data_IF_410710243540
#
_entry.id   IF_410710243540
#
_cell.length_a   1.000
_cell.length_b   1.000
_cell.length_c   1.000
_cell.angle_alpha   90.00
_cell.angle_beta   90.00
_cell.angle_gamma   90.00
#
_symmetry.space_group_name_H-M   'P 1'
#
loop_
_entity.id
_entity.type
_entity.pdbx_description
1 polymer ?
#
# COMPACT_ATOMS: atom_id res chain seq x y z
N UNK A 1 26.69 6.64 -76.89
CA UNK A 1 26.01 7.28 -75.63
C UNK A 1 25.44 6.20 -74.64
N UNK A 2 26.10 5.79 -73.57
CA UNK A 2 25.57 5.38 -72.23
C UNK A 2 25.28 5.35 -71.21
N UNK A 3 23.95 5.62 -70.93
CA UNK A 3 23.49 6.52 -69.27
C UNK A 3 23.74 5.55 -68.04
N UNK A 4 24.36 5.79 -67.67
CA UNK A 4 24.77 4.96 -66.46
C UNK A 4 23.65 5.93 -65.53
N UNK A 5 22.66 4.68 -64.78
CA UNK A 5 21.78 4.75 -63.81
C UNK A 5 22.20 5.04 -62.45
N UNK A 6 22.12 5.97 -61.85
CA UNK A 6 22.70 5.87 -60.07
C UNK A 6 21.22 5.18 -59.43
N UNK A 7 21.34 4.28 -58.56
CA UNK A 7 20.68 3.53 -57.96
C UNK A 7 21.18 4.18 -56.30
N UNK A 8 20.17 5.07 -55.82
CA UNK A 8 20.13 5.23 -53.97
C UNK A 8 19.66 4.58 -53.49
N UNK A 9 20.23 3.80 -53.00
CA UNK A 9 20.06 2.64 -52.13
C UNK A 9 19.71 3.26 -50.50
N UNK A 10 18.57 3.52 -50.04
CA UNK A 10 17.71 4.58 -48.96
C UNK A 10 18.07 3.18 -47.72
N UNK A 11 19.06 3.12 -46.88
CA UNK A 11 18.67 2.45 -45.20
C UNK A 11 18.27 3.18 -44.74
N UNK A 12 16.65 2.31 -44.60
CA UNK A 12 15.99 2.41 -43.03
C UNK A 12 16.71 2.41 -42.01
N UNK A 13 17.19 2.94 -41.06
CA UNK A 13 17.47 2.94 -39.77
C UNK A 13 16.66 2.40 -39.01
N UNK A 14 16.38 1.59 -38.73
CA UNK A 14 15.43 0.96 -37.60
C UNK A 14 16.37 1.31 -36.11
N UNK A 15 15.48 2.30 -35.80
CA UNK A 15 16.03 2.93 -34.27
C UNK A 15 15.56 2.19 -33.22
N UNK A 16 15.68 0.88 -32.47
CA UNK A 16 15.34 0.04 -31.17
C UNK A 16 15.50 1.36 -30.87
N UNK A 17 14.15 1.86 -30.21
CA UNK A 17 14.33 2.58 -28.68
C UNK A 17 14.70 1.30 -27.30
N UNK A 18 15.81 1.19 -26.74
CA UNK A 18 15.95 0.54 -25.87
C UNK A 18 15.05 1.18 -24.52
N UNK A 19 14.25 0.48 -24.22
CA UNK A 19 13.15 0.77 -23.11
C UNK A 19 14.01 0.67 -22.02
N UNK A 20 14.34 1.64 -21.22
CA UNK A 20 15.79 1.55 -20.15
C UNK A 20 15.28 0.99 -19.14
N UNK A 21 15.70 0.10 -18.76
CA UNK A 21 14.89 -1.34 -17.44
C UNK A 21 15.32 -0.62 -16.20
N UNK A 22 15.95 0.76 -16.27
CA UNK A 22 15.78 1.57 -14.75
C UNK A 22 14.14 1.77 -14.63
N UNK A 23 12.95 2.13 -15.31
CA UNK A 23 11.98 2.07 -14.83
C UNK A 23 10.98 1.00 -14.31
N UNK A 24 11.73 -0.18 -14.43
CA UNK A 24 11.34 -1.37 -13.76
C UNK A 24 11.82 -1.67 -12.54
N UNK A 25 13.14 -1.35 -12.57
CA UNK A 25 13.86 -1.43 -11.10
C UNK A 25 13.32 -1.00 -10.07
N UNK A 26 13.09 0.90 -10.26
CA UNK A 26 12.62 1.78 -9.31
C UNK A 26 10.70 0.76 -9.21
N UNK A 27 10.24 0.82 -10.08
CA UNK A 27 8.64 0.06 -10.09
C UNK A 27 8.84 -0.92 -8.96
N UNK A 28 10.04 -2.02 -8.99
CA UNK A 28 10.30 -3.30 -8.16
C UNK A 28 10.11 -2.70 -6.35
N UNK A 29 11.20 -1.52 -6.31
CA UNK A 29 11.35 -1.02 -5.49
C UNK A 29 10.29 -0.53 -4.10
N UNK A 30 9.82 0.34 -4.90
CA UNK A 30 8.27 0.85 -4.70
C UNK A 30 7.31 -0.08 -4.06
N UNK A 31 7.01 -0.94 -4.95
CA UNK A 31 6.35 -2.17 -4.70
C UNK A 31 6.66 -3.27 -3.58
N UNK A 32 7.88 -3.12 -3.32
CA UNK A 32 8.38 -3.96 -1.57
C UNK A 32 8.46 -2.69 -0.88
N UNK A 33 8.23 -1.65 -0.93
CA UNK A 33 8.35 -1.10 0.21
C UNK A 33 6.55 -0.73 0.39
N UNK A 34 5.99 -0.64 -0.76
CA UNK A 34 4.19 -0.48 0.08
C UNK A 34 4.23 -1.87 0.55
N UNK A 35 4.40 -2.49 -0.20
CA UNK A 35 3.98 -4.23 0.64
C UNK A 35 4.40 -4.47 2.16
N UNK A 36 5.71 -3.84 2.34
CA UNK A 36 6.59 -3.41 3.63
C UNK A 36 5.09 -3.11 4.45
N UNK A 37 4.89 -1.83 4.00
CA UNK A 37 3.23 -1.08 4.91
C UNK A 37 2.51 -2.57 5.26
N UNK A 38 1.58 -2.98 4.51
CA UNK A 38 0.90 -3.59 4.79
C UNK A 38 1.06 -5.05 5.67
N UNK A 39 2.28 -5.32 5.48
CA UNK A 39 2.91 -6.54 6.48
C UNK A 39 2.86 -5.64 7.97
N UNK A 40 3.81 -4.59 8.04
CA UNK A 40 3.87 -3.46 9.07
C UNK A 40 2.77 -3.39 9.90
N UNK A 41 1.56 -3.11 9.00
CA UNK A 41 0.13 -2.84 9.63
C UNK A 41 -0.27 -3.85 10.34
N UNK A 42 -0.24 -5.05 9.62
CA UNK A 42 -0.46 -6.43 10.46
C UNK A 42 0.18 -6.62 11.25
N UNK A 43 1.26 -6.85 11.25
CA UNK A 43 2.03 -7.23 12.51
C UNK A 43 1.93 -5.95 13.89
N UNK A 44 1.57 -5.19 13.10
CA UNK A 44 1.33 -3.42 14.64
C UNK A 44 -0.23 -4.42 14.69
N UNK A 45 -1.08 -4.72 14.50
CA UNK A 45 -2.28 -5.07 14.62
C UNK A 45 -2.24 -6.28 15.39
N UNK A 46 -1.73 -7.71 15.10
CA UNK A 46 -1.41 -8.93 15.59
C UNK A 46 -1.08 -8.71 16.52
N UNK A 47 0.54 -7.79 17.21
CA UNK A 47 1.40 -7.24 18.18
C UNK A 47 0.55 -6.49 19.53
N UNK A 48 -0.33 -6.09 18.73
CA UNK A 48 -0.71 -4.79 19.66
C UNK A 48 0.15 -3.91 19.49
N UNK A 49 1.17 -3.29 18.64
CA UNK A 49 2.21 -2.76 18.85
C UNK A 49 1.49 -0.87 17.89
N UNK A 50 0.82 -0.47 19.06
CA UNK A 50 0.75 0.94 18.74
C UNK A 50 1.29 1.73 18.16
N UNK A 51 2.63 1.84 18.69
CA UNK A 51 3.64 3.09 18.25
C UNK A 51 4.20 2.77 16.41
N UNK A 52 4.22 1.10 16.43
CA UNK A 52 4.63 0.87 15.49
C UNK A 52 3.43 0.91 14.39
N UNK A 53 2.17 1.07 14.57
CA UNK A 53 1.04 1.33 13.67
C UNK A 53 1.13 2.90 13.34
N UNK A 54 1.03 3.63 14.79
CA UNK A 54 1.34 5.30 14.12
C UNK A 54 2.72 5.55 13.43
N UNK A 55 3.77 4.86 13.06
CA UNK A 55 5.08 5.19 12.45
C UNK A 55 4.84 5.06 10.83
N UNK A 56 3.69 4.44 10.33
CA UNK A 56 3.22 4.08 8.95
C UNK A 56 2.18 5.56 8.55
N UNK A 57 1.50 6.29 9.47
CA UNK A 57 1.22 7.39 9.45
C UNK A 57 2.18 8.69 9.05
N UNK A 58 1.97 9.72 8.33
CA UNK A 58 2.11 10.68 8.32
C UNK A 58 1.53 11.73 9.83
N UNK A 59 2.22 13.11 9.90
CA UNK A 59 2.08 13.56 11.08
C UNK A 59 0.74 13.99 11.04
N UNK A 60 0.39 15.17 9.95
CA UNK A 60 -1.00 15.00 9.40
C UNK A 60 -1.81 14.19 8.97
N UNK A 61 -1.62 13.12 8.48
CA UNK A 61 -2.77 11.97 8.24
C UNK A 61 -3.74 12.21 8.46
N UNK A 62 -4.88 12.41 7.74
CA UNK A 62 -6.20 11.76 7.94
C UNK A 62 -6.98 10.54 7.69
N UNK A 63 -7.23 9.50 8.90
CA UNK A 63 -8.02 8.00 9.09
C UNK A 63 -9.92 8.67 8.81
N UNK A 64 -10.63 7.74 8.20
CA UNK A 64 -12.28 7.93 8.00
C UNK A 64 -12.15 6.04 7.97
N UNK A 65 -13.15 6.30 9.09
CA UNK A 65 -14.20 4.72 9.41
C UNK A 65 -15.01 4.82 9.96
N UNK A 66 -15.81 3.76 9.67
CA UNK A 66 -17.35 3.84 10.74
C UNK A 66 -18.13 5.28 10.33
N UNK A 67 -17.86 6.38 8.96
CA UNK A 67 -18.64 7.40 8.98
C UNK A 67 -18.06 8.69 10.13
N UNK A 68 -16.65 8.28 10.37
CA UNK A 68 -15.77 9.52 11.09
C UNK A 68 -14.56 9.66 10.70
N UNK A 69 -13.78 11.10 11.07
CA UNK A 69 -12.81 11.68 10.48
C UNK A 69 -12.18 11.98 11.71
N UNK A 70 -11.19 11.23 11.40
CA UNK A 70 -9.50 11.43 12.64
C UNK A 70 -8.58 12.01 11.50
N UNK A 71 -7.84 13.18 12.40
CA UNK A 71 -7.35 13.97 11.90
C UNK A 71 -5.21 14.32 13.01
N UNK A 72 -4.74 13.66 12.09
CA UNK A 72 -3.28 14.01 12.96
C UNK A 72 -3.14 12.63 13.90
N UNK A 73 -2.37 12.44 13.75
CA UNK A 73 -1.47 11.12 14.99
C UNK A 73 -2.28 10.93 16.02
N UNK A 74 -2.04 12.28 16.73
CA UNK A 74 -3.07 11.61 18.60
C UNK A 74 -4.47 11.43 18.18
N UNK A 75 -5.21 11.72 16.91
CA UNK A 75 -6.73 11.52 17.08
C UNK A 75 -6.70 10.05 16.23
N UNK A 76 -6.10 9.72 15.07
CA UNK A 76 -5.49 8.69 14.57
C UNK A 76 -5.41 7.73 16.04
N UNK A 77 -4.27 7.43 17.03
CA UNK A 77 -3.85 7.29 17.60
C UNK A 77 -5.21 6.94 19.18
N UNK A 78 -5.73 7.72 18.92
CA UNK A 78 -7.15 7.38 19.62
C UNK A 78 -8.39 5.97 19.21
N UNK A 79 -8.39 6.34 17.54
CA UNK A 79 -9.36 5.34 16.73
C UNK A 79 -8.50 3.61 17.28
N UNK A 80 -7.40 3.65 17.10
CA UNK A 80 -6.59 2.29 16.93
C UNK A 80 -6.38 2.20 18.66
N UNK A 81 -6.34 2.96 19.78
CA UNK A 81 -6.43 2.09 21.10
C UNK A 81 -8.10 1.76 21.20
N UNK A 82 -9.01 2.08 20.19
CA UNK A 82 -10.59 1.69 20.51
C UNK A 82 -10.42 0.03 19.38
N UNK A 83 -9.96 0.33 18.78
CA UNK A 83 -9.99 -0.49 17.97
C UNK A 83 -9.93 -2.52 17.94
N UNK A 84 -10.86 -3.03 18.06
CA UNK A 84 -10.63 -4.58 18.33
C UNK A 84 -9.45 -5.21 18.33
N UNK A 85 -8.40 -5.25 17.20
CA UNK A 85 -7.20 -5.61 17.17
C UNK A 85 -6.18 -5.34 18.33
N UNK A 86 -6.56 -3.82 19.01
CA UNK A 86 -5.78 -3.90 19.62
C UNK A 86 -6.65 -3.89 21.02
N UNK A 87 -7.66 -4.21 21.09
CA UNK A 87 -8.30 -4.42 22.44
C UNK A 87 -7.38 -5.46 23.29
N UNK A 88 -6.86 -5.80 24.52
CA UNK A 88 -6.11 -6.79 25.34
C UNK A 88 -6.44 -8.05 25.50
N UNK A 89 -8.07 -7.85 25.57
CA UNK A 89 -8.61 -9.33 25.59
C UNK A 89 -8.97 -9.82 24.20
N UNK A 90 -8.58 -9.73 23.08
CA UNK A 90 -9.07 -10.06 21.54
C UNK A 90 -7.80 -10.55 21.47
N UNK A 91 -7.54 -12.01 21.06
CA UNK A 91 -6.75 -12.97 20.35
C UNK A 91 -6.46 -12.57 18.96
N UNK A 92 -6.83 -11.50 18.83
CA UNK A 92 -6.61 -10.99 17.08
C UNK A 92 -5.79 -11.40 16.78
N UNK A 93 -5.06 -12.14 15.36
CA UNK A 93 -4.28 -12.12 14.54
C UNK A 93 -4.37 -11.67 12.82
N UNK A 94 -3.97 -11.10 12.52
CA UNK A 94 -3.90 -10.43 11.31
C UNK A 94 -3.32 -11.61 10.32
N UNK A 95 -3.62 -12.24 9.26
CA UNK A 95 -3.22 -12.83 8.18
C UNK A 95 -2.75 -12.50 7.14
N UNK A 96 -1.79 -12.95 7.15
CA UNK A 96 -0.29 -12.20 6.00
C UNK A 96 0.23 -13.34 5.23
N UNK A 97 0.17 -13.14 4.06
CA UNK A 97 0.08 -11.60 3.10
C UNK A 97 -1.85 -11.24 3.24
N UNK A 98 -1.96 -9.73 3.10
CA UNK A 98 -3.31 -9.35 2.85
C UNK A 98 -3.86 -10.28 2.07
N UNK A 99 -5.60 -10.76 2.03
CA UNK A 99 -6.06 -11.33 0.87
C UNK A 99 -6.21 -10.86 -0.08
N UNK A 100 -6.40 -9.52 -0.03
CA UNK A 100 -6.17 -8.62 -1.48
C UNK A 100 -5.40 -7.70 -1.58
N UNK A 101 -4.46 -7.33 -2.03
CA UNK A 101 -3.46 -6.50 -2.27
C UNK A 101 -3.56 -5.82 -4.21
N UNK A 102 -3.46 -4.37 -3.96
CA UNK A 102 -3.59 -3.69 -5.07
C UNK A 102 -2.37 -2.11 -4.94
N UNK A 103 -1.72 -1.91 -5.72
CA UNK A 103 -0.63 -0.58 -5.50
C UNK A 103 -0.62 0.14 -6.96
N UNK A 104 -1.04 1.30 -6.82
CA UNK A 104 -0.82 2.27 -7.98
C UNK A 104 0.10 3.02 -7.34
N UNK A 105 1.38 3.89 -8.40
CA UNK A 105 2.34 4.13 -8.32
C UNK A 105 2.77 5.66 -8.81
N UNK A 106 2.82 7.21 -8.96
CA UNK A 106 2.72 7.86 -9.62
C UNK A 106 3.90 8.80 -8.67
N UNK A 107 4.63 8.72 -9.25
CA UNK A 107 6.32 9.73 -8.67
C UNK A 107 5.97 9.24 -6.98
N UNK A 108 5.71 10.82 -5.89
CA UNK A 108 6.42 10.10 -4.73
C UNK A 108 4.46 10.51 -4.09
N UNK A 109 3.95 9.81 -4.93
CA UNK A 109 2.07 9.32 -4.60
C UNK A 109 2.16 7.79 -5.08
N UNK A 110 1.50 7.08 -3.83
CA UNK A 110 1.02 5.67 -4.21
C UNK A 110 -0.40 5.64 -3.62
N UNK A 111 -1.18 4.74 -4.32
CA UNK A 111 -2.03 4.50 -4.01
C UNK A 111 -2.31 3.00 -3.48
N UNK A 112 -2.36 2.76 -2.03
CA UNK A 112 -2.83 0.84 -1.20
C UNK A 112 -3.80 0.65 -1.42
N UNK A 113 -4.50 -0.71 -1.49
CA UNK A 113 -5.97 -1.09 -0.98
C UNK A 113 -5.40 -2.53 -1.00
N UNK A 114 -5.99 -3.02 0.30
CA UNK A 114 -5.93 -4.23 0.84
C UNK A 114 -7.03 -4.49 1.75
N UNK A 115 -7.00 -6.30 2.05
CA UNK A 115 -8.00 -6.49 2.68
C UNK A 115 -7.00 -7.14 3.96
N UNK A 116 -7.78 -7.01 5.06
CA UNK A 116 -7.71 -7.62 6.63
C UNK A 116 -8.19 -8.53 7.16
N UNK A 117 -7.70 -9.87 7.19
CA UNK A 117 -8.86 -10.41 7.48
C UNK A 117 -8.01 -11.36 9.37
N UNK A 118 -8.65 -10.62 9.84
CA UNK A 118 -8.78 -10.52 11.21
C UNK A 118 -9.10 -12.56 12.21
N UNK A 119 -8.42 -13.12 12.36
CA UNK A 119 -8.88 -14.45 12.83
C UNK A 119 -8.40 -14.40 14.73
N UNK A 120 -9.56 -14.71 15.54
CA UNK A 120 -9.86 -14.94 16.45
C UNK A 120 -8.67 -16.22 17.29
N UNK A 121 -7.74 -16.07 17.76
CA UNK A 121 -6.98 -17.50 17.88
C UNK A 121 -7.94 -18.20 19.05
N UNK A 122 -8.76 -17.39 19.82
CA UNK A 122 -9.63 -18.11 21.11
C UNK A 122 -10.31 -18.71 20.84
N UNK A 123 -11.57 -17.91 19.67
CA UNK A 123 -12.80 -18.94 19.00
C UNK A 123 -12.49 -19.30 17.92
N UNK A 124 -11.20 -19.29 17.33
CA UNK A 124 -10.65 -20.09 16.38
C UNK A 124 -12.08 -19.89 14.56
N UNK A 125 -12.34 -18.69 14.92
CA UNK A 125 -13.09 -17.62 13.84
C UNK A 125 -12.60 -16.49 13.13
N UNK A 126 -12.88 -15.95 11.69
CA UNK A 126 -12.74 -14.43 11.82
C UNK A 126 -13.45 -13.90 12.49
N UNK A 127 -12.49 -12.82 12.86
CA UNK A 127 -13.41 -12.10 14.22
C UNK A 127 -13.40 -10.63 13.18
N UNK A 128 -12.84 -10.38 12.10
CA UNK A 128 -12.96 -9.18 11.43
C UNK A 128 -12.71 -9.33 9.54
N UNK A 129 -13.15 -8.78 9.22
CA UNK A 129 -13.13 -8.86 7.93
C UNK A 129 -12.88 -7.30 7.22
N UNK A 130 -11.94 -6.51 7.20
CA UNK A 130 -12.02 -5.09 6.67
C UNK A 130 -10.74 -4.78 6.06
N UNK A 131 -11.14 -3.64 4.94
CA UNK A 131 -10.44 -2.86 3.97
C UNK A 131 -10.03 -1.65 4.61
N UNK A 132 -8.41 -1.52 3.73
CA UNK A 132 -7.75 -0.54 4.28
C UNK A 132 -7.59 0.30 2.95
N UNK A 133 -8.07 1.55 2.14
CA UNK A 133 -8.17 2.36 0.45
C UNK A 133 -6.84 3.19 1.24
N UNK A 134 -5.43 3.28 0.82
CA UNK A 134 -5.26 4.43 1.46
C UNK A 134 -4.13 5.14 -0.09
N UNK A 135 -4.44 6.44 0.52
CA UNK A 135 -3.36 7.52 -0.44
C UNK A 135 -1.66 7.61 0.55
N UNK A 136 -0.61 7.49 0.11
CA UNK A 136 0.54 7.49 0.73
C UNK A 136 1.44 7.99 0.12
N UNK A 137 2.12 9.38 0.69
CA UNK A 137 3.36 10.18 0.23
C UNK A 137 5.09 9.56 0.15
N UNK A 138 5.81 9.87 -0.11
CA UNK A 138 7.06 9.84 -0.15
C UNK A 138 7.79 10.51 0.85
N UNK A 139 7.88 10.41 1.95
CA UNK A 139 8.70 11.52 2.56
C UNK A 139 10.07 11.13 2.85
N UNK A 140 11.01 11.61 2.81
CA UNK A 140 12.41 11.38 2.91
C UNK A 140 12.59 9.65 2.47
N UNK A 141 12.13 9.41 1.07
CA UNK A 141 12.37 7.75 0.65
C UNK A 141 11.91 6.70 1.62
N UNK A 142 10.68 7.36 2.49
CA UNK A 142 9.89 5.86 2.55
C UNK A 142 8.25 6.50 2.33
N UNK A 143 7.66 5.74 2.10
CA UNK A 143 5.84 5.98 2.00
C UNK A 143 4.91 5.82 3.50
N UNK A 144 4.59 6.61 3.56
CA UNK A 144 3.69 7.11 4.64
C UNK A 144 2.07 7.21 4.57
N UNK A 145 1.37 6.97 5.00
CA UNK A 145 -0.06 6.50 4.92
C UNK A 145 -0.39 8.37 5.35
N UNK A 146 -0.87 8.80 4.33
CA UNK A 146 -1.49 10.78 4.65
C UNK A 146 -2.88 10.40 4.69
N UNK A 147 -3.58 9.81 3.56
CA UNK A 147 -5.09 9.26 4.16
C UNK A 147 -5.39 8.03 4.06
N UNK A 148 -6.44 7.31 4.91
CA UNK A 148 -6.65 5.84 4.86
C UNK A 148 -7.88 5.96 4.92
N UNK A 149 -8.63 4.81 4.13
CA UNK A 149 -10.57 4.86 4.32
C UNK A 149 -10.45 3.15 4.59
N UNK A 150 -11.09 3.05 6.16
CA UNK A 150 -11.23 1.52 6.85
C UNK A 150 -12.39 1.71 6.69
N UNK A 151 -12.96 -0.05 5.99
CA UNK A 151 -14.59 0.07 6.00
C UNK A 151 -14.35 -1.57 6.51
N UNK A 152 -15.70 -2.00 6.74
CA UNK A 152 -15.38 -3.73 7.28
C UNK A 152 -16.11 -4.09 5.44
N UNK A 153 -15.79 -5.26 5.20
CA UNK A 153 -15.63 -5.96 3.57
C UNK A 153 -17.07 -6.69 4.17
N UNK A 154 -18.17 -6.71 3.63
CA UNK A 154 -19.44 -7.60 3.76
C UNK A 154 -18.61 -9.21 3.53
N UNK A 155 -19.30 -10.02 4.20
CA UNK A 155 -19.30 -11.47 4.13
C UNK A 155 -19.26 -11.93 2.73
N UNK A 156 -18.58 -12.78 2.13
CA UNK A 156 -18.20 -13.31 1.06
C UNK A 156 -19.60 -14.44 0.95
#
# INVERSE_FOLDING_TARGET
MRGSLLVLAATAGLSIAVISGAATEENAEDFMQLHKVEITFHEAGTTKNLDLMLSLFADDAVLTAGGKTYTGKDQIKSFWQAAGTFQPQNQWVAYTPAFRIRYDVEGDRAHLYFECLYVDKAANKIAAHTNSDDTLLRVNGRWLIKEMKAAAVPEL
#
